data_IF_456307503059
#
_entry.id   IF_456307503059
#
_cell.length_a   1.000
_cell.length_b   1.000
_cell.length_c   1.000
_cell.angle_alpha   90.00
_cell.angle_beta   90.00
_cell.angle_gamma   90.00
#
_symmetry.space_group_name_H-M   'P 1'
#
loop_
_entity.id
_entity.type
_entity.pdbx_description
1 polymer ?
#
# COMPACT_ATOMS: atom_id res chain seq x y z
N UNK A 1 -9.21 -7.52 25.57
CA UNK A 1 -9.91 -8.66 25.04
C UNK A 1 -9.47 -8.57 23.76
N UNK A 2 -9.25 -8.97 22.80
CA UNK A 2 -9.01 -9.38 21.50
C UNK A 2 -10.46 -9.89 21.06
N UNK A 3 -11.17 -8.45 19.73
CA UNK A 3 -11.93 -9.09 19.36
C UNK A 3 -11.94 -10.11 18.14
N UNK A 4 -12.87 -10.77 17.78
CA UNK A 4 -12.64 -11.91 17.53
C UNK A 4 -12.77 -11.56 16.09
N UNK A 5 -12.04 -12.54 15.01
CA UNK A 5 -11.22 -12.60 13.78
C UNK A 5 -11.99 -11.34 12.63
N UNK A 6 -13.18 -10.84 12.69
CA UNK A 6 -14.22 -10.01 12.17
C UNK A 6 -14.37 -8.51 12.65
N UNK A 7 -13.58 -8.65 13.77
CA UNK A 7 -13.75 -7.34 14.31
C UNK A 7 -12.58 -6.11 13.69
N UNK A 8 -13.17 -5.43 12.90
CA UNK A 8 -12.03 -4.42 12.28
C UNK A 8 -11.53 -2.68 13.18
N UNK A 9 -12.51 -2.84 14.23
CA UNK A 9 -12.98 -1.54 14.49
C UNK A 9 -11.44 -1.28 15.66
N UNK A 10 -10.37 -2.40 15.96
CA UNK A 10 -9.34 -1.62 16.88
C UNK A 10 -8.27 -1.22 15.56
N UNK A 11 -8.89 -1.61 13.95
CA UNK A 11 -7.77 -1.20 12.87
C UNK A 11 -7.81 0.86 12.66
N UNK A 12 -8.65 1.39 13.05
CA UNK A 12 -9.23 2.34 12.34
C UNK A 12 -8.17 3.16 12.59
N UNK A 13 -7.41 3.14 13.36
CA UNK A 13 -6.58 4.31 14.00
C UNK A 13 -5.09 4.19 13.17
N UNK A 14 -4.92 2.92 12.29
CA UNK A 14 -4.00 2.51 11.28
C UNK A 14 -4.35 1.97 9.90
N UNK A 15 -5.52 2.06 9.56
CA UNK A 15 -5.91 2.09 8.56
C UNK A 15 -6.63 2.77 7.59
N UNK A 16 -5.91 3.28 6.18
CA UNK A 16 -7.13 4.30 5.17
C UNK A 16 -7.50 2.71 4.30
N UNK A 17 -8.64 2.71 4.15
CA UNK A 17 -9.15 1.70 3.38
C UNK A 17 -9.56 2.49 2.11
N UNK A 18 -9.27 2.09 0.63
CA UNK A 18 -9.22 2.98 -0.46
C UNK A 18 -9.78 2.29 -0.89
N UNK A 19 -11.04 2.35 -2.48
CA UNK A 19 -11.81 1.66 -3.06
C UNK A 19 -11.78 2.82 -4.37
N UNK A 20 -11.31 2.31 -5.59
CA UNK A 20 -11.13 3.28 -6.87
C UNK A 20 -10.17 4.59 -6.37
N UNK A 21 -9.52 4.35 -5.82
CA UNK A 21 -8.68 5.67 -5.41
C UNK A 21 -8.91 6.66 -4.62
N UNK A 22 -10.76 6.48 -4.19
CA UNK A 22 -11.10 7.15 -3.38
C UNK A 22 -11.53 6.52 -1.99
N UNK A 23 -11.70 6.71 -0.74
CA UNK A 23 -12.03 6.31 0.83
C UNK A 23 -12.92 5.62 0.30
N UNK A 24 -12.83 4.71 0.99
CA UNK A 24 -13.76 3.51 0.45
C UNK A 24 -15.31 3.28 1.52
N UNK A 25 -16.47 3.54 0.75
CA UNK A 25 -17.43 3.57 1.40
C UNK A 25 -18.55 2.29 1.73
N UNK A 26 -17.92 1.44 1.37
CA UNK A 26 -18.39 -0.30 1.67
C UNK A 26 -17.11 -1.33 1.88
N UNK A 27 -17.46 -2.35 2.00
CA UNK A 27 -17.23 -3.45 2.53
C UNK A 27 -16.90 -3.65 3.68
N UNK A 28 -15.97 -4.52 4.44
CA UNK A 28 -15.52 -4.46 5.52
C UNK A 28 -14.86 -3.65 6.73
N UNK A 29 -14.35 -2.47 5.91
CA UNK A 29 -13.82 -1.57 6.76
C UNK A 29 -14.18 -0.01 5.97
N UNK A 30 -15.53 0.97 6.01
CA UNK A 30 -15.18 2.13 5.60
C UNK A 30 -14.21 3.06 6.03
N UNK A 31 -13.76 4.41 5.33
CA UNK A 31 -12.90 5.06 5.97
C UNK A 31 -13.59 6.44 4.80
N UNK A 32 -13.35 7.52 5.82
CA UNK A 32 -14.24 9.33 5.77
C UNK A 32 -12.76 10.00 6.43
N UNK A 33 -13.12 11.21 5.75
CA UNK A 33 -12.01 11.98 5.92
C UNK A 33 -11.87 12.08 7.38
N UNK A 34 -13.02 11.76 7.80
CA UNK A 34 -13.07 12.52 9.55
C UNK A 34 -12.40 11.20 9.91
N UNK A 35 -12.34 10.02 9.83
CA UNK A 35 -11.40 8.71 10.16
C UNK A 35 -10.05 9.08 10.37
N UNK A 36 -9.33 10.22 9.27
CA UNK A 36 -8.35 9.99 8.65
C UNK A 36 -7.99 11.52 9.61
N UNK A 37 -9.03 12.37 9.53
CA UNK A 37 -8.49 13.27 10.78
C UNK A 37 -7.96 12.90 11.84
N UNK A 38 -9.14 12.04 12.27
CA UNK A 38 -8.47 11.32 13.96
C UNK A 38 -7.47 10.51 14.12
N UNK A 39 -7.40 9.96 13.36
CA UNK A 39 -5.52 9.78 12.79
C UNK A 39 -4.27 10.72 13.01
N UNK A 40 -4.68 11.98 12.28
CA UNK A 40 -3.74 12.90 13.12
C UNK A 40 -3.63 13.57 13.55
N UNK A 41 -5.05 13.90 14.15
CA UNK A 41 -5.36 14.86 15.27
C UNK A 41 -5.66 14.33 16.53
N UNK A 42 -5.68 13.00 16.47
CA UNK A 42 -5.68 12.07 17.68
C UNK A 42 -4.71 11.16 18.53
N UNK A 43 -5.13 9.95 17.26
CA UNK A 43 -4.22 8.42 17.47
C UNK A 43 -2.56 9.22 17.40
N UNK A 44 -2.14 9.46 16.23
CA UNK A 44 -0.75 9.67 15.90
C UNK A 44 -0.08 10.93 17.04
N UNK A 45 -0.84 11.91 17.40
CA UNK A 45 -0.39 12.55 18.38
C UNK A 45 -0.36 11.99 19.54
N UNK A 46 -1.27 11.23 20.37
CA UNK A 46 -1.26 10.69 21.64
C UNK A 46 -0.30 9.01 21.67
N UNK A 47 0.26 8.79 20.59
CA UNK A 47 1.13 7.95 20.31
C UNK A 47 2.17 8.33 20.07
N UNK A 48 2.58 9.44 20.03
CA UNK A 48 3.50 10.16 19.67
C UNK A 48 4.26 10.80 21.36
N UNK A 49 3.41 11.14 21.99
CA UNK A 49 3.38 11.93 23.17
C UNK A 49 3.95 10.67 24.14
N UNK A 50 3.64 9.76 23.86
CA UNK A 50 4.08 8.55 25.34
C UNK A 50 5.15 7.68 24.57
N UNK A 51 5.66 7.78 23.57
CA UNK A 51 6.75 6.84 22.80
C UNK A 51 7.77 8.08 22.31
N UNK A 52 7.76 9.01 22.29
CA UNK A 52 8.87 10.35 21.99
C UNK A 52 9.46 10.10 23.56
N UNK A 53 9.34 9.92 24.67
CA UNK A 53 10.34 9.78 25.71
C UNK A 53 11.64 8.06 25.26
N UNK A 54 10.92 7.60 24.79
CA UNK A 54 12.03 6.52 24.97
C UNK A 54 12.66 6.82 23.83
N UNK A 55 12.57 7.63 22.45
CA UNK A 55 13.06 7.50 21.32
C UNK A 55 14.07 8.75 21.30
N UNK A 56 14.07 10.07 22.47
CA UNK A 56 14.90 11.03 22.59
C UNK A 56 16.04 10.42 22.69
N UNK A 57 17.29 11.59 22.08
CA UNK A 57 17.27 12.50 21.31
C UNK A 57 16.05 12.34 19.38
N UNK A 58 16.29 10.68 19.06
CA UNK A 58 15.79 10.99 17.93
C UNK A 58 13.94 11.24 17.94
N UNK A 59 13.50 10.61 16.65
CA UNK A 59 12.61 10.89 16.17
C UNK A 59 11.76 9.83 16.27
N UNK A 60 10.22 9.58 16.42
CA UNK A 60 9.57 8.58 16.85
C UNK A 60 9.02 8.48 14.62
N UNK A 61 9.44 6.97 14.89
CA UNK A 61 8.90 6.51 13.60
C UNK A 61 7.58 6.47 13.38
N UNK A 62 6.87 6.39 11.89
CA UNK A 62 5.89 6.81 11.23
C UNK A 62 6.09 5.66 10.05
N UNK A 63 5.35 4.72 10.05
CA UNK A 63 5.60 3.81 8.80
C UNK A 63 4.49 3.30 8.00
N UNK A 64 4.75 4.00 6.85
CA UNK A 64 3.29 4.20 5.94
C UNK A 64 3.15 2.78 5.09
N UNK A 65 2.53 2.11 5.19
CA UNK A 65 2.47 0.56 4.61
C UNK A 65 1.77 0.57 3.01
N UNK A 66 2.39 0.01 2.25
CA UNK A 66 0.84 -0.41 0.99
C UNK A 66 1.54 -2.15 0.36
N UNK A 67 0.11 -2.68 0.69
CA UNK A 67 0.12 -3.79 0.18
C UNK A 67 0.38 -4.46 -1.26
N UNK A 68 0.88 -5.85 -0.99
CA UNK A 68 0.77 -6.05 -2.60
C UNK A 68 -0.62 -6.18 -3.42
N UNK A 69 -0.70 -6.14 -4.87
CA UNK A 69 -1.68 -6.40 -5.99
C UNK A 69 -2.92 -7.45 -6.16
N UNK A 70 -2.43 -8.78 -5.41
CA UNK A 70 -3.16 -9.55 -5.09
C UNK A 70 -3.48 -9.86 -3.63
N UNK A 71 -4.15 -8.45 -2.99
CA UNK A 71 -4.59 -8.63 -2.34
C UNK A 71 -6.15 -8.18 -1.84
N UNK A 72 -6.80 -8.76 -1.59
CA UNK A 72 -8.44 -8.32 -1.40
C UNK A 72 -8.83 -7.48 0.39
N UNK A 73 -9.38 -6.43 0.31
CA UNK A 73 -9.93 -5.61 1.29
C UNK A 73 -9.57 -6.63 2.81
N UNK A 74 -10.52 -7.98 2.86
CA UNK A 74 -10.29 -8.69 3.79
C UNK A 74 -8.56 -8.98 4.39
N UNK A 75 -7.73 -9.46 3.17
CA UNK A 75 -6.58 -10.03 3.33
C UNK A 75 -5.50 -8.49 3.78
N UNK A 76 -5.93 -7.30 2.79
CA UNK A 76 -4.93 -6.52 3.73
C UNK A 76 -5.50 -5.90 5.07
N UNK A 77 -6.65 -6.09 5.20
CA UNK A 77 -6.74 -5.90 7.09
C UNK A 77 -6.62 -6.94 7.80
N UNK A 78 -6.43 -8.02 6.95
CA UNK A 78 -5.44 -9.30 7.97
C UNK A 78 -4.33 -9.08 8.00
N UNK A 79 -3.69 -8.56 7.27
CA UNK A 79 -2.41 -8.01 7.08
C UNK A 79 -2.13 -7.05 7.92
N UNK A 80 -2.65 -6.04 8.38
CA UNK A 80 -2.77 -4.73 8.76
C UNK A 80 -3.15 -5.40 10.57
N UNK A 81 -4.17 -6.19 10.81
CA UNK A 81 -4.35 -6.94 11.89
C UNK A 81 -2.58 -7.46 12.88
N UNK A 82 -2.31 -8.19 12.25
CA UNK A 82 -1.28 -8.80 12.29
C UNK A 82 0.00 -8.02 12.34
N UNK A 83 0.46 -6.80 11.78
CA UNK A 83 1.57 -6.08 11.53
C UNK A 83 1.22 -4.99 12.40
N UNK A 84 0.16 -4.61 13.03
CA UNK A 84 -0.09 -3.30 13.65
C UNK A 84 0.60 -3.33 15.43
N UNK A 85 0.42 -4.78 15.97
CA UNK A 85 0.51 -4.61 17.30
C UNK A 85 2.18 -4.67 17.29
N UNK A 86 2.64 -5.10 16.27
CA UNK A 86 4.24 -5.65 16.10
C UNK A 86 4.82 -4.11 15.91
N UNK A 87 4.35 -3.69 15.48
CA UNK A 87 5.25 -1.64 14.66
C UNK A 87 4.43 -1.17 16.45
N UNK A 88 3.79 -1.34 17.02
CA UNK A 88 3.41 -0.63 18.00
C UNK A 88 4.06 -0.94 19.44
N UNK A 89 4.70 -2.18 19.34
CA UNK A 89 5.08 -3.07 20.48
C UNK A 89 6.74 -2.26 20.40
N UNK A 90 7.65 -1.97 18.73
CA UNK A 90 8.77 -1.87 17.96
C UNK A 90 8.84 0.12 18.47
N UNK A 91 7.57 0.55 19.21
CA UNK A 91 7.43 2.33 19.00
C UNK A 91 7.47 2.46 17.82
N UNK A 92 7.30 2.47 16.66
CA UNK A 92 6.90 2.62 15.37
C UNK A 92 5.13 2.97 15.28
N UNK A 93 4.88 4.11 14.79
CA UNK A 93 3.22 3.97 14.29
C UNK A 93 3.46 3.66 12.90
N UNK A 94 2.42 2.63 12.47
CA UNK A 94 1.89 2.19 11.61
C UNK A 94 0.88 2.73 10.94
N UNK A 95 1.15 3.62 9.75
CA UNK A 95 -0.18 3.57 8.57
C UNK A 95 -0.26 2.78 7.34
N UNK A 96 -1.06 2.01 7.73
CA UNK A 96 -1.58 0.82 6.48
C UNK A 96 -2.40 1.79 5.29
N UNK A 97 -2.44 1.93 4.26
CA UNK A 97 -3.66 1.38 3.18
C UNK A 97 -3.66 0.65 2.81
N UNK A 98 -4.76 -0.04 3.12
CA UNK A 98 -5.85 -0.87 2.44
C UNK A 98 -6.13 -0.66 0.85
N UNK A 99 -6.17 -0.87 0.03
CA UNK A 99 -6.28 -0.09 -1.32
C UNK A 99 -6.65 -1.41 -2.41
N UNK A 100 -7.87 -1.12 -3.07
CA UNK A 100 -8.08 -1.87 -4.43
C UNK A 100 -7.14 -1.79 -5.00
N UNK A 101 -6.92 -2.81 -5.82
CA UNK A 101 -5.65 -3.46 -6.89
C UNK A 101 -6.60 -3.32 -8.32
N UNK A 102 -7.89 -4.20 -8.41
CA UNK A 102 -8.99 -4.36 -9.58
C UNK A 102 -8.46 -5.72 -9.58
N UNK A 103 -7.58 -6.27 -9.16
CA UNK A 103 -7.38 -7.86 -9.19
C UNK A 103 -8.22 -8.90 -9.09
N UNK A 104 -9.00 -8.83 -8.25
CA UNK A 104 -10.08 -9.83 -8.49
C UNK A 104 -11.28 -10.04 -8.67
N UNK A 105 -11.91 -8.13 -9.20
CA UNK A 105 -12.75 -7.97 -10.01
C UNK A 105 -12.78 -8.79 -11.21
N UNK A 106 -11.01 -8.47 -11.82
CA UNK A 106 -10.68 -8.69 -13.36
C UNK A 106 -10.97 -10.50 -13.30
N UNK A 107 -10.18 -10.89 -11.98
CA UNK A 107 -10.44 -12.57 -11.90
C UNK A 107 -11.92 -13.02 -11.99
N UNK A 108 -12.58 -12.33 -11.03
CA UNK A 108 -13.67 -12.65 -11.24
C UNK A 108 -14.28 -12.53 -12.51
N UNK A 109 -13.91 -11.77 -13.24
CA UNK A 109 -14.49 -12.00 -15.01
C UNK A 109 -14.27 -12.66 -15.71
N UNK A 110 -12.92 -12.73 -15.63
CA UNK A 110 -11.98 -13.89 -16.63
C UNK A 110 -12.96 -15.77 -15.96
N UNK A 111 -13.47 -15.80 -14.81
CA UNK A 111 -13.95 -16.69 -14.39
C UNK A 111 -15.19 -17.09 -14.83
N UNK A 112 -15.84 -15.69 -15.12
CA UNK A 112 -17.54 -15.79 -15.33
C UNK A 112 -17.37 -15.61 -17.00
N UNK A 113 -16.51 -15.79 -17.27
CA UNK A 113 -16.31 -15.79 -19.33
C UNK A 113 -15.92 -16.95 -19.51
N UNK A 114 -15.31 -17.81 -18.50
CA UNK A 114 -14.97 -19.47 -18.77
C UNK A 114 -16.51 -19.92 -18.25
N UNK A 115 -17.17 -19.57 -17.73
CA UNK A 115 -18.67 -20.31 -17.20
C UNK A 115 -19.60 -20.41 -18.73
N UNK A 116 -19.48 -18.94 -19.23
CA UNK A 116 -20.16 -18.77 -20.59
C UNK A 116 -20.09 -19.44 -22.01
N UNK A 117 -18.76 -20.01 -21.65
CA UNK A 117 -18.15 -20.96 -22.34
C UNK A 117 -17.22 -22.84 -22.45
N UNK A 118 -18.38 -23.51 -21.92
CA UNK A 118 -18.24 -24.80 -21.43
C UNK A 118 -17.03 -25.77 -22.16
N UNK A 119 -17.17 -25.00 -22.88
CA UNK A 119 -15.75 -26.05 -23.99
C UNK A 119 -14.58 -25.89 -24.19
N UNK A 120 -13.78 -24.66 -22.94
CA UNK A 120 -12.35 -25.31 -23.22
C UNK A 120 -11.76 -25.64 -21.93
N UNK A 121 -11.32 -26.90 -22.32
CA UNK A 121 -10.38 -27.96 -21.27
C UNK A 121 -9.97 -27.21 -20.14
N UNK A 122 -9.71 -27.62 -19.19
CA UNK A 122 -9.61 -27.17 -17.87
C UNK A 122 -7.77 -26.70 -17.81
N UNK A 123 -7.31 -26.56 -18.78
CA UNK A 123 -5.65 -25.84 -19.20
C UNK A 123 -5.77 -24.36 -19.46
N UNK A 124 -6.79 -23.73 -19.15
CA UNK A 124 -6.77 -22.58 -19.21
C UNK A 124 -5.32 -21.44 -18.39
N UNK A 125 -4.76 -22.11 -17.96
CA UNK A 125 -3.45 -21.65 -16.82
C UNK A 125 -2.54 -21.63 -18.01
N UNK A 126 -1.89 -22.86 -19.13
CA UNK A 126 -1.30 -22.68 -19.96
C UNK A 126 -1.71 -21.51 -21.63
N UNK A 127 -2.88 -21.38 -20.93
CA UNK A 127 -3.30 -20.10 -21.99
C UNK A 127 -2.55 -18.64 -21.43
N UNK A 128 -1.61 -18.52 -20.19
CA UNK A 128 -0.83 -17.20 -20.43
C UNK A 128 -0.07 -17.08 -21.63
N UNK A 129 0.28 -18.20 -22.14
CA UNK A 129 1.41 -18.14 -23.20
C UNK A 129 0.49 -17.75 -24.69
N UNK A 130 -0.71 -17.88 -24.56
CA UNK A 130 -1.48 -17.89 -25.52
C UNK A 130 -2.23 -16.24 -25.63
N UNK A 131 -2.20 -15.46 -26.96
CA UNK A 131 -2.81 -14.22 -26.97
C UNK A 131 -3.78 -13.48 -26.28
N UNK A 132 -4.50 -14.48 -25.40
CA UNK A 132 -5.60 -13.74 -24.58
C UNK A 132 -5.23 -13.32 -23.50
N UNK A 133 -4.09 -14.77 -23.09
CA UNK A 133 -3.84 -14.52 -21.38
C UNK A 133 -2.91 -12.81 -21.20
N UNK A 134 -2.09 -13.04 -22.23
CA UNK A 134 -1.11 -11.41 -22.35
C UNK A 134 -2.23 -10.39 -22.13
N UNK A 135 -3.52 -10.19 -23.09
CA UNK A 135 -4.13 -9.16 -22.88
C UNK A 135 -4.69 -9.13 -21.05
N UNK A 136 -4.68 -9.99 -20.49
CA UNK A 136 -5.61 -10.16 -19.54
C UNK A 136 -4.65 -9.59 -18.25
N UNK A 137 -3.67 -10.24 -18.32
CA UNK A 137 -1.95 -9.93 -17.57
C UNK A 137 -2.26 -8.22 -18.01
N UNK A 138 -2.05 -7.52 -18.89
CA UNK A 138 -1.93 -6.32 -19.30
C UNK A 138 -3.16 -5.62 -18.94
N UNK A 139 -4.36 -5.88 -19.17
CA UNK A 139 -5.70 -5.32 -17.89
C UNK A 139 -5.28 -4.91 -16.60
N UNK A 140 -4.92 -6.14 -15.79
CA UNK A 140 -4.74 -6.00 -14.98
C UNK A 140 -3.90 -4.81 -14.27
N UNK A 141 -2.98 -5.52 -14.87
CA UNK A 141 -1.41 -4.25 -14.29
C UNK A 141 -1.89 -2.98 -14.84
N UNK A 142 -2.74 -2.44 -15.53
CA UNK A 142 -3.37 -1.31 -15.91
C UNK A 142 -3.90 -1.01 -15.04
N UNK A 143 -5.05 -1.88 -14.15
CA UNK A 143 -6.08 -1.18 -13.15
C UNK A 143 -5.20 -1.05 -11.79
N UNK A 144 -4.34 -2.11 -11.84
CA UNK A 144 -3.33 -1.37 -10.75
C UNK A 144 -2.65 -0.40 -10.38
N UNK A 145 -2.01 -0.10 -11.35
CA UNK A 145 -1.43 1.00 -11.86
C UNK A 145 -2.24 2.55 -12.10
N UNK A 146 -3.13 2.32 -12.80
CA UNK A 146 -4.73 3.38 -12.44
C UNK A 146 -4.54 4.09 -11.03
N UNK A 147 -5.23 2.51 -10.26
CA UNK A 147 -5.71 3.10 -9.21
C UNK A 147 -4.74 3.28 -8.18
N UNK A 148 -3.24 3.12 -8.38
CA UNK A 148 -2.38 3.88 -7.58
C UNK A 148 -2.27 5.39 -8.13
N UNK A 149 -2.30 5.52 -9.19
CA UNK A 149 -2.00 6.48 -9.77
C UNK A 149 -3.58 7.92 -9.17
N UNK A 150 -4.97 7.54 -9.44
CA UNK A 150 -5.99 7.75 -8.83
C UNK A 150 -5.98 8.39 -7.30
N UNK A 151 -5.29 7.38 -6.53
CA UNK A 151 -5.39 7.42 -5.17
C UNK A 151 -4.49 8.51 -4.99
N UNK A 152 -3.74 9.29 -5.34
CA UNK A 152 -2.54 10.02 -5.18
C UNK A 152 -2.66 11.60 -6.35
N UNK A 153 -3.99 11.22 -7.22
CA UNK A 153 -4.78 12.30 -7.74
C UNK A 153 -5.37 13.67 -6.52
N UNK A 154 -5.70 14.53 -7.27
CA UNK A 154 -6.76 15.79 -6.85
C UNK A 154 -7.68 15.41 -5.65
N UNK A 155 -8.44 14.52 -5.99
CA UNK A 155 -9.78 13.68 -5.75
C UNK A 155 -9.56 12.62 -4.39
N UNK A 156 -8.19 12.15 -4.74
CA UNK A 156 -7.32 10.75 -4.14
C UNK A 156 -7.62 10.95 -2.55
N UNK A 157 -7.65 9.61 -2.04
CA UNK A 157 -7.67 9.28 -0.43
C UNK A 157 -6.03 9.59 -0.14
N UNK A 158 -5.19 8.93 -0.60
CA UNK A 158 -4.19 9.18 -0.67
C UNK A 158 -3.62 10.22 -0.66
N UNK A 159 -4.06 10.95 -1.62
CA UNK A 159 -3.65 12.49 -1.45
C UNK A 159 -4.11 13.09 0.04
N UNK A 160 -5.56 13.34 0.02
CA UNK A 160 -6.28 13.72 1.29
C UNK A 160 -4.72 12.91 2.77
N UNK A 161 -4.52 11.91 2.80
CA UNK A 161 -3.45 11.48 3.81
C UNK A 161 -2.30 12.50 3.27
N UNK A 162 -1.56 12.27 2.54
CA UNK A 162 -0.78 13.61 2.12
C UNK A 162 -0.48 14.48 2.91
N UNK A 163 -1.52 14.97 2.62
CA UNK A 163 -1.58 16.74 3.09
C UNK A 163 -1.65 16.64 4.21
N UNK A 164 -2.78 16.12 5.04
CA UNK A 164 -2.58 15.65 7.24
C UNK A 164 -1.28 15.29 7.13
N UNK A 165 -0.72 14.46 6.71
CA UNK A 165 0.71 14.15 7.09
C UNK A 165 1.50 15.58 7.21
N UNK A 166 1.70 16.59 5.66
CA UNK A 166 2.25 17.46 5.70
C UNK A 166 2.14 18.89 7.13
N UNK A 167 0.62 18.73 7.04
CA UNK A 167 0.22 19.72 7.94
C UNK A 167 0.75 18.67 9.63
N UNK A 168 0.73 17.48 10.10
CA UNK A 168 0.89 16.91 11.27
C UNK A 168 2.36 17.00 11.56
N UNK A 169 3.44 16.79 10.31
CA UNK A 169 4.75 17.00 10.39
C UNK A 169 5.16 18.52 11.02
N UNK A 170 4.59 19.53 10.14
CA UNK A 170 4.45 21.02 10.05
C UNK A 170 4.41 21.59 11.57
N UNK A 171 3.28 20.91 11.96
CA UNK A 171 3.14 20.71 14.13
C UNK A 171 4.14 20.27 15.08
N UNK A 172 4.53 19.49 14.55
CA UNK A 172 5.38 18.84 15.08
C UNK A 172 7.12 18.45 14.31
N UNK A 173 7.65 19.69 13.99
CA UNK A 173 9.07 19.50 12.69
C UNK A 173 9.71 19.00 13.91
N UNK A 174 10.82 17.85 13.48
CA UNK A 174 12.01 16.89 14.16
C UNK A 174 11.53 16.22 15.00
N UNK A 175 10.16 15.73 15.35
CA UNK A 175 9.52 14.89 16.01
C UNK A 175 9.18 13.39 15.44
N UNK A 176 8.99 13.53 14.28
CA UNK A 176 8.89 12.11 13.58
C UNK A 176 9.71 12.05 12.68
N UNK A 177 10.16 10.77 12.16
CA UNK A 177 10.69 9.87 11.17
C UNK A 177 9.59 9.36 10.06
N UNK A 178 9.34 10.04 9.14
CA UNK A 178 8.46 9.33 8.13
C UNK A 178 9.40 8.18 6.88
N UNK A 179 8.94 6.91 7.10
CA UNK A 179 8.90 5.83 6.21
C UNK A 179 8.09 5.37 5.56
N UNK A 180 8.06 4.83 3.83
CA UNK A 180 7.66 4.36 3.57
C UNK A 180 8.05 3.10 2.78
N UNK A 181 6.98 2.27 2.95
CA UNK A 181 6.97 0.85 2.61
C UNK A 181 5.80 0.03 2.06
N UNK A 182 6.90 -0.55 1.02
CA UNK A 182 5.47 -1.59 0.13
C UNK A 182 6.42 -2.81 -0.54
N UNK A 183 5.47 -3.44 -0.63
CA UNK A 183 5.38 -5.01 -1.01
C UNK A 183 4.36 -5.22 -2.20
N UNK A 184 5.48 -5.43 -3.22
CA UNK A 184 5.35 -5.97 -4.76
C UNK A 184 3.95 -4.81 -5.22
N UNK A 185 2.83 -4.60 -5.61
CA UNK A 185 2.22 -3.56 -5.80
C UNK A 185 2.71 -2.42 -4.94
N UNK A 186 2.77 -2.83 -4.26
CA UNK A 186 2.67 -1.40 -2.85
C UNK A 186 4.05 -0.21 -3.69
N UNK A 187 4.89 -0.89 -4.13
CA UNK A 187 5.70 0.32 -4.80
C UNK A 187 5.11 0.85 -5.43
N UNK A 188 4.36 0.23 -6.94
CA UNK A 188 3.66 1.10 -7.45
C UNK A 188 2.76 2.21 -7.03
N UNK A 189 2.24 1.83 -5.35
CA UNK A 189 1.30 2.85 -5.12
C UNK A 189 2.42 3.88 -4.41
N UNK A 190 3.59 3.41 -3.79
CA UNK A 190 4.50 4.59 -3.23
C UNK A 190 4.99 5.50 -4.30
N UNK A 191 5.25 4.54 -5.52
CA UNK A 191 5.49 5.81 -6.59
C UNK A 191 5.14 7.13 -6.93
N UNK A 192 3.59 6.71 -6.95
CA UNK A 192 2.83 7.65 -6.27
C UNK A 192 3.04 8.91 -5.14
N UNK A 193 2.39 8.24 -4.20
CA UNK A 193 2.53 8.96 -2.78
C UNK A 193 3.26 9.51 -2.47
N UNK A 194 5.13 8.98 -2.59
CA UNK A 194 5.56 9.66 -2.12
C UNK A 194 5.75 11.27 -2.70
N UNK A 195 5.92 11.03 -3.80
CA UNK A 195 6.19 12.59 -5.15
C UNK A 195 5.23 13.23 -4.31
N UNK A 196 3.96 12.60 -4.26
CA UNK A 196 2.36 13.61 -4.34
C UNK A 196 2.47 14.24 -2.79
N UNK A 197 2.79 13.54 -1.78
CA UNK A 197 3.20 14.00 -0.48
C UNK A 197 4.48 15.35 -0.43
N UNK A 198 5.04 14.49 -1.13
CA UNK A 198 6.09 15.78 -1.11
C UNK A 198 5.70 17.22 -1.64
N UNK A 199 5.04 16.77 -3.09
CA UNK A 199 4.22 18.22 -3.26
C UNK A 199 2.91 19.00 -2.34
N UNK A 200 2.85 18.22 -1.18
CA UNK A 200 1.84 18.36 -0.03
C UNK A 200 2.71 19.34 0.97
N UNK A 201 4.15 18.79 0.66
CA UNK A 201 5.13 19.89 1.66
C UNK A 201 4.98 18.85 3.01
N UNK A 202 5.10 17.79 2.97
CA UNK A 202 5.34 16.22 3.57
C UNK A 202 6.93 16.76 4.02
N UNK A 203 7.83 16.17 5.45
CA UNK A 203 9.05 16.13 4.78
C UNK A 203 9.95 15.32 4.54
N UNK A 204 10.64 14.89 4.29
CA UNK A 204 12.26 14.13 3.39
C UNK A 204 11.55 12.92 4.30
N UNK A 205 11.46 11.67 3.34
CA UNK A 205 11.29 10.61 3.84
C UNK A 205 12.90 9.75 4.35
N UNK A 206 13.00 9.60 5.37
CA UNK A 206 13.81 9.18 5.95
C UNK A 206 14.22 7.81 5.39
N UNK A 207 13.29 6.77 4.93
CA UNK A 207 13.74 5.64 3.99
C UNK A 207 12.59 5.24 3.53
N UNK A 208 12.84 4.71 2.23
CA UNK A 208 11.40 4.37 1.26
C UNK A 208 12.15 2.73 0.90
N UNK A 209 11.34 1.78 1.34
CA UNK A 209 11.71 0.42 1.41
C UNK A 209 10.67 -0.63 0.35
N UNK A 210 11.13 -0.76 -0.22
CA UNK A 210 10.70 -1.52 -1.92
C UNK A 210 11.15 -3.07 -1.56
N UNK A 211 9.90 -3.59 -1.01
CA UNK A 211 9.70 -5.08 -0.92
C UNK A 211 9.18 -6.41 -2.49
N UNK A 212 10.21 -6.98 -2.67
CA UNK A 212 9.73 -7.36 -4.08
C UNK A 212 9.01 -6.46 -4.85
N UNK A 213 9.66 -5.77 -5.63
CA UNK A 213 8.63 -4.54 -6.27
C UNK A 213 8.02 -4.65 -7.37
N UNK A 214 7.07 -4.24 -7.83
CA UNK A 214 6.22 -4.88 -9.07
C UNK A 214 6.36 -3.33 -10.33
N UNK A 215 7.33 -2.58 -9.65
CA UNK A 215 7.35 -1.54 -10.29
C UNK A 215 8.17 -1.79 -11.47
N UNK A 216 7.85 -1.03 -12.36
CA UNK A 216 8.90 -1.62 -13.73
C UNK A 216 10.15 -0.48 -13.58
N UNK A 217 11.12 -0.51 -14.26
CA UNK A 217 12.33 0.06 -14.50
C UNK A 217 11.90 1.88 -15.02
N UNK A 218 11.20 1.94 -16.02
CA UNK A 218 10.94 3.12 -16.59
C UNK A 218 9.86 4.15 -15.26
N UNK A 219 9.04 3.39 -14.71
CA UNK A 219 8.39 3.78 -13.68
C UNK A 219 9.43 4.46 -12.56
N UNK A 220 10.06 3.28 -12.01
CA UNK A 220 10.74 3.67 -11.39
C UNK A 220 11.83 4.94 -11.18
N UNK A 221 12.07 5.10 -12.71
CA UNK A 221 13.22 6.31 -13.15
C UNK A 221 12.91 7.62 -13.04
N UNK A 222 11.33 7.43 -13.56
CA UNK A 222 10.87 8.42 -13.94
C UNK A 222 9.90 9.41 -12.66
N UNK A 223 9.80 8.09 -11.39
CA UNK A 223 8.70 8.83 -10.24
C UNK A 223 9.84 8.84 -9.38
N UNK A 224 10.63 8.15 -8.84
CA UNK A 224 11.26 7.90 -7.46
C UNK A 224 12.73 8.14 -7.80
N UNK A 225 13.19 7.34 -8.66
CA UNK A 225 14.60 8.29 -8.53
C UNK A 225 15.07 9.27 -8.50
N UNK A 226 14.48 10.20 -9.07
CA UNK A 226 14.65 11.76 -9.36
C UNK A 226 14.55 11.81 -7.73
N UNK A 227 13.93 11.40 -7.23
CA UNK A 227 13.28 12.09 -5.54
C UNK A 227 14.67 11.70 -4.20
N UNK A 228 15.36 10.66 -5.09
CA UNK A 228 16.37 10.28 -4.14
C UNK A 228 17.75 11.08 -3.92
N UNK A 229 18.02 10.95 -2.60
CA UNK A 229 19.50 12.14 -1.87
C UNK A 229 18.63 13.55 -2.03
N UNK A 230 17.45 14.02 -1.84
CA UNK A 230 16.82 15.10 -1.38
C UNK A 230 15.54 15.23 -0.75
N UNK A 231 14.24 14.13 -1.23
CA UNK A 231 13.06 14.13 -0.78
C UNK A 231 12.52 12.58 -0.11
N UNK A 232 13.77 11.82 -0.36
CA UNK A 232 14.18 10.37 0.44
C UNK A 232 15.52 10.31 0.92
N UNK A 233 15.85 10.39 1.83
CA UNK A 233 17.53 10.09 2.26
C UNK A 233 18.02 8.81 1.57
N UNK A 234 16.99 7.48 2.30
CA UNK A 234 17.71 6.45 2.17
C UNK A 234 16.34 5.66 1.24
N UNK A 235 16.72 4.68 -0.28
CA UNK A 235 15.99 3.55 -0.57
C UNK A 235 16.96 2.77 -0.49
N UNK A 236 15.84 1.71 -0.59
CA UNK A 236 16.00 0.35 -0.25
C UNK A 236 15.27 -0.48 -0.96
N UNK A 237 15.65 -1.46 -2.10
CA UNK A 237 15.27 -2.18 -2.61
C UNK A 237 15.44 -3.60 -2.44
N UNK A 238 14.70 -4.47 -1.86
CA UNK A 238 14.91 -5.82 -1.58
C UNK A 238 14.15 -6.83 -2.69
N UNK A 239 15.15 -7.41 -3.61
CA UNK A 239 14.63 -8.62 -4.23
C UNK A 239 14.74 -10.16 -3.99
N UNK A 240 13.99 -10.68 -4.57
CA UNK A 240 14.67 -12.24 -4.45
C UNK A 240 15.97 -12.51 -5.55
N UNK A 241 16.29 -13.58 -5.17
CA UNK A 241 17.70 -14.13 -5.40
C UNK A 241 16.70 -14.90 -6.69
N UNK A 242 17.89 -15.47 -7.94
CA UNK A 242 16.89 -15.92 -9.42
C UNK A 242 16.88 -17.64 -9.01
N UNK A 243 16.76 -18.30 -8.01
CA UNK A 243 16.65 -19.44 -7.33
C UNK A 243 15.02 -19.06 -6.94
N UNK A 244 15.16 -17.78 -5.92
CA UNK A 244 13.42 -17.31 -5.71
C UNK A 244 12.69 -17.40 -6.63
N UNK A 245 13.24 -16.90 -7.76
CA UNK A 245 12.50 -15.95 -8.63
C UNK A 245 11.86 -17.36 -9.20
N UNK A 246 12.91 -18.08 -9.34
CA UNK A 246 12.56 -19.51 -10.27
C UNK A 246 11.57 -20.18 -9.46
N UNK A 247 11.67 -20.68 -8.23
CA UNK A 247 10.55 -21.39 -7.52
C UNK A 247 8.96 -20.44 -7.18
N UNK A 248 9.42 -19.04 -7.30
CA UNK A 248 8.02 -18.43 -7.32
C UNK A 248 6.85 -19.15 -7.92
N UNK A 249 6.19 -19.67 -7.63
CA UNK A 249 4.65 -20.01 -8.45
C UNK A 249 4.05 -18.95 -8.08
N UNK A 250 3.54 -18.31 -9.01
CA UNK A 250 2.62 -17.31 -9.13
C UNK A 250 1.46 -18.15 -9.24
N UNK A 251 0.68 -18.40 -8.03
CA UNK A 251 -0.09 -18.93 -7.71
C UNK A 251 -0.30 -20.63 -8.11
N UNK A 252 1.02 -21.13 -8.24
CA UNK A 252 1.07 -22.63 -8.52
C UNK A 252 0.71 -22.58 -10.29
N UNK A 253 0.57 -21.55 -10.91
CA UNK A 253 -0.05 -21.40 -11.95
C UNK A 253 1.20 -21.70 -13.10
N UNK A 254 1.96 -21.34 -13.11
CA UNK A 254 3.66 -22.00 -13.56
C UNK A 254 4.82 -22.77 -12.61
N UNK A 255 4.85 -24.27 -13.19
CA UNK A 255 5.97 -24.67 -13.33
C UNK A 255 6.53 -24.94 -14.05
#
# INVERSE_FOLDING_TARGET
>A
MVGGPDDVEPLRPYVVNLSNGEFSRDGDMQTSAEDVDAIFDVHLPAFVERTAPRFAPHPVPLVIWAHGGIVSERAGLTIAGHQVPWWLSNGAYPLHFVWETGFLDTMKQILRLQDDHPGVPGGAVDAAADPPAGRFGSQLWTAVKRNAALASSPQGGARYVAERLAEFCARNDGRIAVHAAGHSAGAIFHSHFVPTAREQGAPVFDSVQLLAPALRVDGFRSLLLPLVGHDIDRLTVYTMNMQAENGDSCFQLYR
#
